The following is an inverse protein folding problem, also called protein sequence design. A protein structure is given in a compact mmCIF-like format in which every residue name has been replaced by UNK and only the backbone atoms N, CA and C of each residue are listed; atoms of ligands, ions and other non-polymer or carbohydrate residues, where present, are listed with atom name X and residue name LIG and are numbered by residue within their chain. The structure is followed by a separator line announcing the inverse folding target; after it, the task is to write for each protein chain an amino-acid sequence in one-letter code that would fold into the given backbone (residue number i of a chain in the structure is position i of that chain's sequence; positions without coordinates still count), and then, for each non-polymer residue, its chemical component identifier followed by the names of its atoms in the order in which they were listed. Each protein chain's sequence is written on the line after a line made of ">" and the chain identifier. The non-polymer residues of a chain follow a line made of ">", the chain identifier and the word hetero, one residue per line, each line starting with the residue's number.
data_IF_427784117663
#
_entry.id   IF_427784117663
#
_cell.length_a   1.000
_cell.length_b   1.000
_cell.length_c   1.000
_cell.angle_alpha   90.00
_cell.angle_beta   90.00
_cell.angle_gamma   90.00
#
_symmetry.space_group_name_H-M   'P 1'
#
loop_
_entity.id
_entity.type
_entity.pdbx_description
1 polymer ?
#
# COMPACT_ATOMS: atom_id res chain seq x y z
N UNK A 1 10.95 6.20 2.40
CA UNK A 1 10.57 5.32 1.13
C UNK A 1 9.57 4.63 1.93
N UNK A 2 8.32 4.27 1.07
CA UNK A 2 7.21 3.60 1.54
C UNK A 2 6.97 2.19 0.92
N UNK A 3 6.83 1.69 1.23
CA UNK A 3 5.84 -0.03 1.30
C UNK A 3 5.08 -0.45 1.27
N UNK A 4 3.82 -0.85 0.07
CA UNK A 4 3.03 -1.06 -0.01
C UNK A 4 2.25 -2.77 -0.47
N UNK A 5 1.51 -2.88 0.30
CA UNK A 5 0.50 -4.26 -0.23
C UNK A 5 -1.19 -4.04 -0.23
N UNK A 6 -1.77 -4.91 -1.29
CA UNK A 6 -2.95 -5.01 -1.75
C UNK A 6 -3.30 -6.03 -1.26
N UNK A 7 -4.60 -6.47 -0.66
CA UNK A 7 -5.46 -7.85 -0.01
C UNK A 7 -5.39 -8.43 -1.22
N UNK A 8 -5.87 -8.28 -2.58
CA UNK A 8 -5.71 -9.21 -3.69
C UNK A 8 -4.08 -10.04 -3.87
N UNK A 9 -3.26 -9.66 -3.20
CA UNK A 9 -1.80 -10.31 -3.39
C UNK A 9 -2.14 -11.24 -2.28
N UNK A 10 -2.27 -11.35 -1.33
CA UNK A 10 -2.35 -11.86 -0.36
C UNK A 10 -3.53 -13.46 -0.10
N UNK A 11 -3.09 -14.55 -0.72
CA UNK A 11 -4.22 -15.31 -0.61
C UNK A 11 -3.88 -16.50 0.18
N UNK A 12 -3.93 -16.47 1.22
CA UNK A 12 -4.07 -17.29 2.32
C UNK A 12 -4.12 -16.11 3.84
N UNK A 13 -5.14 -16.57 4.58
CA UNK A 13 -4.97 -16.21 5.80
C UNK A 13 -4.52 -15.62 6.85
N UNK A 14 -3.15 -16.69 6.74
CA UNK A 14 -1.72 -16.50 7.76
C UNK A 14 -1.05 -17.08 6.46
N UNK A 15 0.68 -16.37 7.15
CA UNK A 15 1.66 -17.17 6.81
C UNK A 15 2.34 -18.30 7.05
N UNK A 16 2.58 -18.41 8.31
CA UNK A 16 2.51 -19.85 8.88
C UNK A 16 0.93 -20.53 9.25
N UNK A 17 1.12 -21.67 7.74
CA UNK A 17 -0.34 -21.81 7.79
C UNK A 17 -0.32 -23.40 8.49
N UNK A 18 0.48 -24.09 8.99
CA UNK A 18 0.64 -25.43 9.82
C UNK A 18 0.15 -24.54 11.63
N UNK A 19 0.98 -23.54 11.64
CA UNK A 19 1.28 -23.57 13.50
C UNK A 19 2.17 -23.85 13.81
N UNK A 20 3.27 -23.85 13.16
CA UNK A 20 4.71 -24.34 13.87
C UNK A 20 5.50 -23.84 14.49
N UNK A 21 5.42 -22.27 14.08
CA UNK A 21 6.10 -21.07 14.11
C UNK A 21 7.20 -20.81 13.34
N UNK A 22 7.38 -21.72 12.30
CA UNK A 22 8.15 -21.41 11.12
C UNK A 22 7.34 -21.07 9.82
N UNK A 23 8.33 -20.32 9.11
CA UNK A 23 7.50 -20.10 7.58
C UNK A 23 8.60 -20.70 6.72
N UNK A 24 8.16 -21.51 5.65
CA UNK A 24 8.43 -22.59 4.29
C UNK A 24 8.48 -21.30 3.22
N UNK A 25 9.66 -21.68 2.18
CA UNK A 25 9.13 -21.24 1.14
C UNK A 25 8.02 -21.30 0.59
N UNK A 26 7.24 -22.93 0.87
CA UNK A 26 6.16 -22.88 -0.10
C UNK A 26 4.65 -22.06 0.49
N UNK A 27 5.00 -21.89 2.12
CA UNK A 27 3.68 -20.96 2.68
C UNK A 27 4.29 -19.83 2.14
N UNK A 28 5.52 -19.03 1.80
CA UNK A 28 5.69 -17.59 0.97
C UNK A 28 5.01 -17.92 -0.28
N UNK A 29 5.56 -19.32 -1.17
CA UNK A 29 4.87 -18.88 -2.76
C UNK A 29 3.57 -19.31 -2.35
N UNK A 30 2.47 -19.58 -1.47
CA UNK A 30 1.11 -19.90 -1.19
C UNK A 30 0.23 -18.86 -0.98
N UNK A 31 1.50 -17.74 -0.25
CA UNK A 31 0.37 -16.54 0.05
C UNK A 31 0.63 -15.58 -1.17
N UNK A 32 2.18 -15.94 -1.67
CA UNK A 32 2.61 -14.83 -3.29
C UNK A 32 1.96 -14.98 -4.12
N UNK A 33 1.46 -15.98 -4.78
CA UNK A 33 1.00 -17.02 -5.77
C UNK A 33 1.28 -16.35 -7.11
N UNK A 34 0.93 -15.08 -7.24
CA UNK A 34 1.34 -13.82 -8.39
C UNK A 34 2.44 -13.79 -8.79
N UNK A 35 2.76 -13.72 -9.94
CA UNK A 35 3.42 -13.63 -10.76
C UNK A 35 3.60 -12.02 -11.44
N UNK A 36 3.97 -11.27 -10.00
CA UNK A 36 4.75 -9.48 -10.23
C UNK A 36 5.63 -9.94 -9.61
N UNK A 37 6.23 -8.92 -10.24
CA UNK A 37 7.64 -8.64 -9.95
C UNK A 37 7.35 -7.10 -8.84
N UNK A 38 8.45 -7.11 -7.81
CA UNK A 38 8.87 -5.85 -6.80
C UNK A 38 8.85 -4.48 -8.22
N UNK A 39 8.49 -3.54 -7.53
CA UNK A 39 8.23 -2.01 -8.28
C UNK A 39 8.31 -1.14 -7.33
N UNK A 40 8.88 -0.08 -7.77
CA UNK A 40 8.80 1.24 -7.59
C UNK A 40 8.40 2.48 -8.84
N UNK A 41 8.19 3.49 -7.85
CA UNK A 41 7.73 4.95 -8.49
C UNK A 41 7.55 5.73 -7.43
N UNK A 42 7.81 6.85 -7.80
CA UNK A 42 8.30 8.13 -6.67
C UNK A 42 6.72 8.92 -7.07
N UNK A 43 6.14 9.55 -5.89
CA UNK A 43 5.24 10.15 -5.70
C UNK A 43 5.53 11.37 -4.95
N UNK A 44 4.77 12.41 -5.44
CA UNK A 44 4.65 13.65 -4.13
C UNK A 44 4.00 13.19 -3.01
N UNK A 45 4.22 14.09 -2.44
CA UNK A 45 3.07 13.96 -1.06
C UNK A 45 1.65 13.89 -1.57
N UNK A 46 1.39 15.18 -2.28
CA UNK A 46 0.04 14.97 -2.80
C UNK A 46 -0.68 14.04 -3.29
N UNK A 47 0.15 13.26 -4.22
CA UNK A 47 0.21 11.80 -4.90
C UNK A 47 -0.01 10.68 -4.58
N UNK A 48 0.53 11.11 -3.18
CA UNK A 48 0.77 9.86 -1.84
C UNK A 48 -0.56 10.08 -0.89
N UNK A 49 -1.26 10.99 -0.93
CA UNK A 49 -2.09 11.34 -0.12
C UNK A 49 -3.41 10.89 -1.06
N UNK A 50 -3.31 10.95 -2.09
CA UNK A 50 -4.62 10.82 -2.86
C UNK A 50 -4.63 8.93 -2.71
N UNK A 51 -3.51 8.22 -3.28
CA UNK A 51 -3.23 7.01 -2.92
C UNK A 51 -3.92 6.81 -1.75
N UNK A 52 -3.68 7.26 -0.19
CA UNK A 52 -4.17 6.84 0.65
C UNK A 52 -5.58 6.83 0.99
N UNK A 53 -6.05 8.10 0.05
CA UNK A 53 -7.67 8.36 0.25
C UNK A 53 -8.56 6.90 -0.62
N UNK A 54 -7.55 6.78 -1.82
CA UNK A 54 -8.31 5.77 -2.34
C UNK A 54 -8.83 4.31 -1.67
N UNK A 55 -8.25 4.01 -0.24
CA UNK A 55 -8.82 2.85 0.62
C UNK A 55 -9.85 3.51 0.92
N UNK A 56 -10.84 4.74 0.61
CA UNK A 56 -12.38 5.10 0.72
C UNK A 56 -12.51 5.32 -1.06
N UNK A 57 -13.92 4.76 -1.48
CA UNK A 57 -14.43 4.96 -2.20
C UNK A 57 -15.94 5.00 -2.05
N UNK A 58 -16.33 5.94 -3.02
CA UNK A 58 -18.01 6.34 -2.75
C UNK A 58 -18.83 5.51 -3.69
N UNK A 59 -19.67 4.52 -3.77
CA UNK A 59 -20.13 3.91 -4.63
C UNK A 59 -21.34 3.69 -4.23
N UNK A 60 -22.74 4.55 -5.38
CA UNK A 60 -23.95 4.63 -5.15
C UNK A 60 -24.32 5.24 -4.00
N UNK A 61 -23.86 5.98 -3.54
CA UNK A 61 -23.87 6.90 -2.28
C UNK A 61 -23.60 5.90 -1.09
N UNK A 62 -22.46 5.03 -0.87
CA UNK A 62 -22.17 4.15 0.01
C UNK A 62 -20.45 4.06 -0.03
N UNK A 63 -20.19 4.61 1.42
CA UNK A 63 -18.27 4.32 1.57
C UNK A 63 -17.98 3.04 0.99
N UNK A 64 -17.55 2.29 0.24
CA UNK A 64 -16.26 1.01 0.04
C UNK A 64 -15.17 1.64 0.48
N UNK A 65 -14.47 0.12 1.51
CA UNK A 65 -13.72 0.72 2.13
C UNK A 65 -12.66 -0.67 1.79
N UNK A 66 -11.25 -0.35 0.76
CA UNK A 66 -10.32 -1.44 0.60
C UNK A 66 -9.58 -0.89 0.71
N UNK A 67 -8.52 -2.10 1.64
CA UNK A 67 -7.95 -1.77 2.67
C UNK A 67 -6.29 -1.77 1.81
N UNK A 68 -5.49 -0.93 2.37
CA UNK A 68 -3.72 -1.35 1.61
C UNK A 68 -3.14 -1.43 3.05
N UNK A 69 -2.11 -2.28 2.79
CA UNK A 69 -1.16 -2.55 3.77
C UNK A 69 -0.01 -1.27 3.07
N UNK A 70 0.55 -0.97 4.34
CA UNK A 70 1.26 0.69 4.30
C UNK A 70 2.41 0.22 5.51
N UNK A 71 3.46 0.33 4.89
CA UNK A 71 4.69 -0.66 6.07
C UNK A 71 4.53 0.72 7.15
N UNK A 72 5.30 0.13 8.17
CA UNK A 72 5.54 0.83 9.75
C UNK A 72 5.57 2.23 9.75
N UNK A 73 6.45 2.70 9.19
CA UNK A 73 7.43 3.93 9.36
C UNK A 73 6.15 5.16 9.00
N UNK A 74 5.03 5.10 8.03
CA UNK A 74 3.99 5.90 8.17
C UNK A 74 3.26 5.88 9.13
N UNK A 75 2.67 7.17 8.96
CA UNK A 75 1.66 7.65 10.44
C UNK A 75 0.88 8.60 9.48
N UNK A 76 -0.85 8.26 9.13
CA UNK A 76 -1.36 9.35 8.74
C UNK A 76 -3.35 9.32 9.54
N UNK A 77 -3.26 10.98 9.54
CA UNK A 77 -4.90 11.35 9.96
C UNK A 77 -5.74 11.41 8.92
N UNK A 78 -7.07 10.70 8.68
CA UNK A 78 -8.56 11.23 7.86
C UNK A 78 -9.33 11.38 7.97
N UNK A 79 -10.28 11.86 7.08
CA UNK A 79 -11.61 12.44 7.82
C UNK A 79 -12.40 11.97 6.49
N UNK A 80 -13.20 11.24 6.81
CA UNK A 80 -14.34 10.54 5.86
C UNK A 80 -15.13 11.23 5.36
N UNK A 81 -15.63 11.14 4.27
CA UNK A 81 -16.68 12.30 3.19
C UNK A 81 -15.51 13.28 2.69
N UNK A 82 -14.33 13.50 3.34
CA UNK A 82 -13.76 15.10 2.54
C UNK A 82 -13.37 14.64 1.19
N UNK A 83 -12.60 15.28 0.30
CA UNK A 83 -12.12 15.47 -0.41
C UNK A 83 -10.74 15.12 -0.74
N UNK A 84 -10.32 14.33 -1.72
CA UNK A 84 -9.00 13.47 -2.02
C UNK A 84 -8.50 14.85 -3.27
N UNK A 85 -7.35 14.95 -3.26
CA UNK A 85 -6.12 15.23 -4.85
C UNK A 85 -7.10 14.70 -5.56
N UNK A 86 -7.05 15.61 -6.33
CA UNK A 86 -7.44 14.91 -7.73
C UNK A 86 -6.17 14.53 -8.01
N UNK A 87 -6.70 13.63 -9.67
CA UNK A 87 -6.11 12.15 -10.25
C UNK A 87 -6.55 12.54 -11.96
N UNK A 88 -5.84 13.22 -12.61
CA UNK A 88 -5.81 12.88 -13.46
C UNK A 88 -6.17 11.68 -14.49
N UNK A 89 -7.18 11.75 -15.47
CA UNK A 89 -7.90 10.72 -15.97
C UNK A 89 -8.44 9.50 -15.34
N UNK A 90 -8.77 9.82 -13.75
CA UNK A 90 -9.49 8.72 -13.12
C UNK A 90 -10.98 8.94 -13.15
N UNK A 91 -11.79 7.92 -13.50
CA UNK A 91 -13.24 7.42 -13.14
C UNK A 91 -13.28 8.13 -12.02
N UNK A 92 -15.05 8.86 -12.31
CA UNK A 92 -15.81 8.75 -10.75
C UNK A 92 -15.88 7.86 -9.64
N UNK A 93 -15.79 6.46 -10.24
CA UNK A 93 -16.23 5.50 -9.15
C UNK A 93 -14.73 5.12 -8.66
N UNK A 94 -13.16 5.80 -8.81
CA UNK A 94 -12.15 5.28 -8.21
C UNK A 94 -11.94 6.71 -7.75
N UNK A 95 -12.35 7.60 -7.68
CA UNK A 95 -12.03 8.86 -6.54
C UNK A 95 -11.72 8.60 -5.22
N UNK A 96 -10.72 9.27 -4.35
CA UNK A 96 -10.74 9.18 -2.71
C UNK A 96 -11.90 9.77 -2.31
N UNK A 97 -12.71 8.97 -1.15
CA UNK A 97 -13.87 9.37 -0.54
C UNK A 97 -13.04 9.75 0.85
N UNK A 98 -11.90 10.37 0.93
CA UNK A 98 -11.40 10.58 2.23
C UNK A 98 -10.34 11.91 2.13
N UNK A 99 -9.87 12.67 3.43
CA UNK A 99 -8.85 13.65 3.10
C UNK A 99 -8.33 13.42 4.09
N UNK A 100 -6.98 13.13 3.88
CA UNK A 100 -5.44 12.62 4.18
C UNK A 100 -4.96 13.76 4.63
N UNK A 101 -5.01 14.06 6.33
CA UNK A 101 -4.87 15.94 7.10
C UNK A 101 -3.33 15.63 8.18
N UNK A 102 -2.82 14.89 8.35
CA UNK A 102 -1.48 14.56 9.23
C UNK A 102 -0.75 13.51 8.17
N UNK A 103 -0.19 13.40 7.44
CA UNK A 103 0.87 12.47 7.01
C UNK A 103 2.28 12.76 7.00
N UNK A 104 2.75 11.56 7.78
CA UNK A 104 4.53 11.86 7.94
C UNK A 104 4.91 10.09 7.60
N UNK A 105 5.92 10.21 7.06
CA UNK A 105 7.07 9.17 6.67
C UNK A 105 8.40 9.38 7.77
N UNK A 106 8.74 8.33 8.33
CA UNK A 106 10.02 8.33 9.17
C UNK A 106 9.84 9.39 10.45
N UNK A 107 8.68 9.53 10.70
CA UNK A 107 8.11 10.95 11.72
C UNK A 107 8.64 12.25 10.99
N UNK A 108 9.12 12.63 9.94
CA UNK A 108 8.99 13.48 9.45
C UNK A 108 7.57 13.88 8.32
N UNK A 109 6.89 15.02 8.43
CA UNK A 109 5.96 15.43 8.22
C UNK A 109 6.14 15.56 6.46
N UNK A 110 4.96 15.09 5.54
CA UNK A 110 4.80 15.25 4.58
C UNK A 110 4.37 16.48 3.70
N UNK A 111 4.76 16.90 3.23
CA UNK A 111 4.32 18.05 2.17
C UNK A 111 3.79 18.00 0.94
N UNK A 112 3.10 18.82 0.08
CA UNK A 112 2.18 18.23 -0.90
C UNK A 112 3.21 18.05 -1.87
N UNK A 113 4.50 18.53 -2.31
CA UNK A 113 5.43 18.61 -3.05
C UNK A 113 6.82 17.77 -2.79
N UNK A 114 6.56 17.48 -1.26
CA UNK A 114 7.47 16.54 -1.25
C UNK A 114 7.86 15.07 -1.78
N UNK A 115 8.92 14.62 -2.14
CA UNK A 115 8.99 13.74 -2.51
C UNK A 115 9.21 11.96 -1.59
N UNK A 116 8.34 11.24 -2.39
CA UNK A 116 8.65 9.84 -1.81
C UNK A 116 8.32 9.03 -2.77
N UNK A 117 9.55 8.23 -2.50
CA UNK A 117 9.49 6.89 -3.47
C UNK A 117 8.50 5.93 -2.27
N UNK A 118 7.35 5.30 -3.47
CA UNK A 118 6.59 4.22 -3.06
C UNK A 118 7.07 2.95 -3.90
N UNK A 119 7.06 1.71 -2.86
CA UNK A 119 7.49 0.32 -3.27
C UNK A 119 6.48 -0.42 -3.00
N UNK A 120 6.36 -1.40 -3.87
CA UNK A 120 5.38 -2.57 -4.03
C UNK A 120 5.44 -3.47 -5.13
N UNK A 121 4.73 -4.32 -5.15
CA UNK A 121 3.69 -5.04 -6.81
C UNK A 121 4.35 -4.24 -7.85
N UNK A 122 4.38 -4.83 -8.51
CA UNK A 122 4.20 -4.31 -10.42
C UNK A 122 2.54 -3.59 -10.65
N UNK A 123 1.64 -4.92 -10.52
CA UNK A 123 0.36 -4.64 -10.37
C UNK A 123 -0.25 -3.25 -9.62
N UNK A 124 0.00 -3.22 -7.98
CA UNK A 124 -0.36 -2.15 -7.65
C UNK A 124 -0.22 -0.53 -7.84
N UNK A 125 1.35 -0.59 -8.31
CA UNK A 125 2.18 0.71 -8.93
C UNK A 125 1.35 0.90 -10.07
N UNK A 126 0.68 -0.04 -11.37
CA UNK A 126 0.31 0.56 -12.04
C UNK A 126 -0.85 0.36 -11.98
N UNK A 127 -1.62 0.47 -11.22
CA UNK A 127 -3.21 1.02 -10.42
C UNK A 127 -4.56 -0.16 -10.64
N UNK A 128 -3.66 -0.74 -10.07
CA UNK A 128 -4.50 -2.08 -9.75
C UNK A 128 -4.66 -2.08 -8.59
N UNK A 129 -6.06 -2.88 -8.13
CA UNK A 129 -7.14 -2.86 -7.46
C UNK A 129 -7.81 -1.64 -7.04
N UNK A 130 -8.04 -0.56 -8.42
CA UNK A 130 -8.43 0.78 -8.35
C UNK A 130 -8.11 1.58 -8.13
N UNK A 131 -6.56 1.50 -7.41
CA UNK A 131 -5.60 2.50 -6.69
C UNK A 131 -5.13 3.28 -7.53
N UNK A 132 -5.86 3.81 -8.76
CA UNK A 132 -5.17 4.47 -9.87
C UNK A 132 -4.06 5.72 -9.45
N UNK A 133 -4.22 6.30 -8.49
CA UNK A 133 -3.43 7.61 -8.36
C UNK A 133 -1.40 6.68 -8.09
N UNK A 134 -1.56 5.65 -8.46
CA UNK A 134 -0.08 5.30 -8.39
C UNK A 134 0.02 5.59 -9.39
N UNK A 135 -0.24 5.32 -10.29
CA UNK A 135 0.10 6.44 -11.96
C UNK A 135 0.53 7.47 -12.45
N UNK A 136 -0.29 8.23 -11.14
CA UNK A 136 0.48 9.68 -11.33
C UNK A 136 2.27 10.05 -11.17
N UNK A 137 3.00 8.71 -10.06
CA UNK A 137 3.84 8.70 -9.83
C UNK A 137 5.45 9.03 -11.12
N UNK A 138 6.21 9.22 -10.93
CA UNK A 138 7.31 9.22 -11.89
C UNK A 138 8.37 7.88 -11.65
N UNK A 139 9.46 7.99 -12.90
CA UNK A 139 10.76 6.94 -12.45
C UNK A 139 10.06 5.80 -11.86
N UNK A 140 9.15 5.10 -12.64
CA UNK A 140 8.51 3.67 -12.64
C UNK A 140 9.35 2.86 -12.72
N UNK A 141 9.93 1.68 -11.71
CA UNK A 141 10.53 0.74 -12.24
C UNK A 141 10.35 -0.72 -11.91
N UNK A 142 10.61 -1.59 -12.61
CA UNK A 142 10.36 -3.03 -11.91
C UNK A 142 11.74 -3.38 -11.64
N UNK A 143 11.93 -4.07 -10.83
CA UNK A 143 13.16 -4.31 -10.12
C UNK A 143 13.29 -6.38 -10.71
N UNK A 144 14.82 -6.38 -10.85
CA UNK A 144 14.63 -7.89 -11.42
C UNK A 144 14.69 -8.79 -10.37
N UNK A 145 13.36 -8.74 -9.28
CA UNK A 145 12.89 -9.40 -8.32
C UNK A 145 11.49 -9.98 -8.43
N UNK A 146 11.21 -11.07 -8.39
CA UNK A 146 9.75 -11.73 -8.41
C UNK A 146 9.13 -10.84 -6.37
N UNK A 147 8.01 -10.76 -7.02
CA UNK A 147 7.08 -9.75 -5.59
C UNK A 147 7.31 -10.98 -3.96
N UNK A 148 7.05 -12.76 -4.72
CA UNK A 148 7.22 -13.45 -3.20
C UNK A 148 9.08 -13.43 -2.75
N UNK A 149 9.95 -13.14 -3.73
CA UNK A 149 11.31 -13.22 -2.98
C UNK A 149 11.53 -11.93 -2.25
N UNK A 150 10.82 -10.63 -2.44
CA UNK A 150 11.30 -9.82 -1.54
C UNK A 150 10.55 -10.03 0.04
N UNK A 151 9.63 -10.96 0.30
CA UNK A 151 9.18 -11.62 1.67
C UNK A 151 10.27 -12.61 1.74
N UNK A 152 11.25 -13.76 0.97
CA UNK A 152 12.07 -14.59 1.50
C UNK A 152 13.12 -13.83 2.18
N UNK A 153 13.24 -12.97 1.60
CA UNK A 153 14.98 -12.13 1.64
C UNK A 153 14.76 -11.12 2.80
N UNK A 154 13.33 -10.95 3.16
CA UNK A 154 12.97 -9.98 4.56
C UNK A 154 13.17 -10.81 5.00
N UNK A 155 12.64 -12.18 5.41
CA UNK A 155 12.40 -13.11 6.86
C UNK A 155 13.79 -13.75 6.88
N UNK A 156 14.62 -13.90 5.84
CA UNK A 156 15.90 -14.47 6.22
C UNK A 156 16.69 -13.82 6.50
N UNK A 157 16.82 -12.57 6.99
CA UNK A 157 17.33 -10.73 7.58
C UNK A 157 16.47 -10.94 9.01
N UNK A 158 15.65 -11.35 9.50
CA UNK A 158 14.42 -11.06 10.07
C UNK A 158 14.19 -12.64 11.16
N UNK A 159 15.25 -13.36 11.30
CA UNK A 159 14.58 -14.89 11.94
C UNK A 159 13.61 -14.77 12.98
N UNK A 160 13.67 -13.54 13.80
CA UNK A 160 13.14 -13.18 14.87
C UNK A 160 12.28 -11.91 15.01
N UNK A 161 11.62 -11.90 13.84
CA UNK A 161 10.49 -10.74 13.64
C UNK A 161 9.27 -11.17 14.01
N UNK A 162 9.26 -10.33 14.67
CA UNK A 162 7.66 -10.11 15.67
C UNK A 162 7.00 -9.36 14.39
N UNK A 163 5.74 -9.26 13.88
CA UNK A 163 4.82 -7.92 13.68
C UNK A 163 3.65 -7.70 14.49
N UNK A 164 3.96 -6.55 15.15
CA UNK A 164 2.71 -6.02 16.46
C UNK A 164 1.95 -5.72 14.75
N UNK A 165 0.51 -5.73 15.96
CA UNK A 165 -0.96 -5.28 15.17
C UNK A 165 -0.46 -3.75 14.27
N UNK A 166 -0.67 -4.28 12.80
CA UNK A 166 -0.55 -2.03 12.35
C UNK A 166 -1.44 -1.30 13.04
N UNK A 167 -1.03 -0.06 13.11
CA UNK A 167 -1.78 1.08 13.81
C UNK A 167 -1.99 1.93 12.03
N UNK A 168 -2.60 1.47 11.20
CA UNK A 168 -2.87 2.24 10.13
C UNK A 168 -4.20 3.30 10.46
N UNK A 169 -3.82 4.25 10.18
CA UNK A 169 -4.71 5.70 10.68
C UNK A 169 -5.22 5.69 11.61
N UNK A 170 -5.94 6.59 11.89
CA UNK A 170 -6.36 7.44 13.50
C UNK A 170 -7.64 7.81 12.66
N UNK A 171 -8.87 7.46 13.20
CA UNK A 171 -9.93 7.93 11.99
C UNK A 171 -10.25 9.55 13.45
N UNK A 172 -10.47 10.21 12.50
CA UNK A 172 -11.22 11.86 13.44
C UNK A 172 -12.57 11.74 13.30
N UNK A 173 -13.37 11.89 13.90
CA UNK A 173 -14.75 11.94 13.72
C UNK A 173 -15.34 13.61 13.72
#
# INVERSE_FOLDING_TARGET
>A
VVGFSNDGSLRTANLDQNGDGKITLREVDSMMALQFKVAKTTLTGRELKAVLAQQWRERGGRTVVSRLGVSGNVRYRYVTGGRAPDVPGEGKDDEGGASIVDLTVDGREIGDDDLVIAASNSFLLQGGDRYTAFRSGTDYQELDMGYGAALVDYLGRHPDVSIPLPVTGTVLV
#
